data_IF_783634749458
#
_entry.id   IF_783634749458
#
_cell.length_a   1.000
_cell.length_b   1.000
_cell.length_c   1.000
_cell.angle_alpha   90.00
_cell.angle_beta   90.00
_cell.angle_gamma   90.00
#
_symmetry.space_group_name_H-M   'P 1'
#
loop_
_entity.id
_entity.type
_entity.pdbx_description
1 polymer ?
#
# COMPACT_ATOMS: atom_id res chain seq x y z
N UNK A 1 1.33 0.15 35.24
CA UNK A 1 2.62 -0.55 34.25
C UNK A 1 1.60 -0.89 33.09
N UNK A 2 1.25 -0.41 32.14
CA UNK A 2 0.37 -0.90 30.84
C UNK A 2 1.37 -1.01 29.82
N UNK A 3 1.64 -2.35 29.97
CA UNK A 3 2.94 -3.24 29.06
C UNK A 3 2.25 -3.71 28.31
N UNK A 4 2.07 -3.34 26.61
CA UNK A 4 1.72 -4.16 25.47
C UNK A 4 2.41 -5.34 24.76
N UNK A 5 1.92 -6.45 24.66
CA UNK A 5 3.02 -7.41 23.98
C UNK A 5 2.45 -6.95 22.22
N UNK A 6 3.51 -6.55 21.53
CA UNK A 6 4.35 -5.99 19.83
C UNK A 6 4.47 -6.83 19.16
N UNK A 7 5.18 -8.18 20.18
CA UNK A 7 5.86 -9.32 18.72
C UNK A 7 6.17 -10.12 19.51
N UNK A 8 6.51 -11.92 19.17
CA UNK A 8 7.43 -12.41 19.95
C UNK A 8 7.59 -13.20 18.59
N UNK A 9 8.74 -13.70 18.79
CA UNK A 9 10.36 -13.98 17.42
C UNK A 9 11.21 -15.28 18.46
N UNK A 10 12.16 -15.84 17.71
CA UNK A 10 12.48 -16.97 17.81
C UNK A 10 13.69 -16.66 19.27
N UNK A 11 14.23 -15.00 19.45
CA UNK A 11 14.83 -14.41 19.99
C UNK A 11 14.09 -14.22 21.56
N UNK A 12 13.07 -14.07 21.49
CA UNK A 12 12.30 -13.09 22.55
C UNK A 12 10.94 -12.53 22.46
N UNK A 13 10.10 -12.24 23.10
CA UNK A 13 9.56 -11.45 22.99
C UNK A 13 9.36 -9.81 22.99
N UNK A 14 8.76 -8.98 22.66
CA UNK A 14 8.88 -7.43 22.86
C UNK A 14 7.50 -6.96 23.32
N UNK A 15 7.59 -5.80 23.89
CA UNK A 15 6.24 -4.98 24.81
C UNK A 15 6.61 -3.41 24.43
N UNK A 16 5.70 -2.85 24.60
CA UNK A 16 5.22 -1.37 24.52
C UNK A 16 5.21 -1.06 26.07
N UNK A 17 6.08 -0.04 26.50
CA UNK A 17 5.84 0.39 27.73
C UNK A 17 5.08 1.71 27.30
N UNK A 18 3.76 1.71 27.50
CA UNK A 18 3.27 3.66 27.31
C UNK A 18 3.43 4.01 28.30
N UNK A 19 4.39 4.30 29.17
CA UNK A 19 4.26 5.63 30.78
C UNK A 19 5.74 5.54 30.34
N UNK A 20 6.64 5.05 29.72
CA UNK A 20 8.14 5.19 29.37
C UNK A 20 7.99 5.53 27.74
N UNK A 21 7.06 5.40 27.43
CA UNK A 21 7.09 5.49 25.51
C UNK A 21 8.33 4.73 25.03
N UNK A 22 8.73 3.31 25.11
CA UNK A 22 9.84 2.92 24.67
C UNK A 22 9.39 1.35 24.76
N UNK A 23 10.28 0.70 23.43
CA UNK A 23 10.00 -0.79 23.73
C UNK A 23 10.80 -1.40 24.61
N UNK A 24 10.32 -2.98 25.61
CA UNK A 24 10.84 -4.01 25.95
C UNK A 24 10.89 -4.91 25.62
N UNK A 25 12.49 -5.60 25.32
CA UNK A 25 12.67 -6.73 24.79
C UNK A 25 12.72 -7.40 25.77
N UNK A 26 12.04 -8.86 25.79
CA UNK A 26 12.97 -10.15 27.38
C UNK A 26 12.83 -11.31 26.01
N UNK A 27 14.05 -11.29 26.63
CA UNK A 27 14.70 -12.74 26.01
C UNK A 27 13.99 -13.89 25.96
N UNK A 28 13.62 -15.05 25.24
CA UNK A 28 13.38 -16.75 25.48
C UNK A 28 13.77 -17.00 26.32
N UNK A 29 12.97 -17.44 27.49
CA UNK A 29 13.80 -18.68 28.40
C UNK A 29 13.18 -17.66 29.60
N UNK A 30 13.12 -16.23 29.45
CA UNK A 30 13.01 -14.85 30.91
C UNK A 30 11.52 -14.87 30.92
N UNK A 31 11.23 -14.70 32.28
CA UNK A 31 9.98 -14.74 32.25
C UNK A 31 9.70 -12.86 32.27
N UNK A 32 8.80 -12.41 32.13
CA UNK A 32 8.70 -10.87 32.24
C UNK A 32 8.01 -10.40 33.69
N UNK A 33 9.50 -9.59 34.76
CA UNK A 33 8.62 -8.99 35.95
C UNK A 33 7.80 -7.69 35.75
N UNK A 34 7.02 -8.24 34.93
CA UNK A 34 5.25 -7.12 34.38
C UNK A 34 4.66 -7.84 34.52
N UNK A 35 3.25 -7.00 34.80
CA UNK A 35 2.16 -7.56 33.93
C UNK A 35 1.92 -7.15 32.59
N UNK A 36 1.70 -8.00 31.16
CA UNK A 36 1.57 -7.79 30.22
C UNK A 36 0.02 -8.04 29.83
N UNK A 37 -0.47 -7.11 29.21
CA UNK A 37 -1.78 -6.95 28.57
C UNK A 37 -1.23 -7.51 26.94
N UNK A 38 -2.02 -8.64 26.93
CA UNK A 38 -1.84 -9.18 24.97
C UNK A 38 -3.19 -8.44 24.60
N UNK A 39 -2.77 -7.45 23.96
CA UNK A 39 -3.92 -6.83 23.06
C UNK A 39 -4.58 -7.87 21.98
N UNK A 40 -5.40 -8.67 21.57
CA UNK A 40 -5.51 -9.79 20.45
C UNK A 40 -6.47 -8.50 19.39
N UNK A 41 -5.32 -8.93 18.85
CA UNK A 41 -4.99 -7.76 17.57
C UNK A 41 -6.30 -8.78 16.80
N UNK A 42 -6.85 -8.09 15.28
CA UNK A 42 -7.86 -8.22 15.22
C UNK A 42 -7.45 -9.31 14.44
N UNK A 43 -7.51 -10.57 14.76
CA UNK A 43 -7.77 -11.47 13.67
C UNK A 43 -8.78 -11.79 12.58
N UNK A 44 -7.88 -10.88 11.52
CA UNK A 44 -8.58 -10.77 10.17
C UNK A 44 -8.54 -12.59 9.91
N UNK A 45 -9.42 -12.97 10.60
CA UNK A 45 -10.04 -14.44 10.41
C UNK A 45 -10.69 -13.94 8.46
N UNK A 46 -9.81 -14.08 7.68
CA UNK A 46 -10.04 -13.58 5.66
C UNK A 46 -11.13 -12.86 5.85
N UNK A 47 -12.32 -12.50 6.83
CA UNK A 47 -13.50 -11.99 6.15
C UNK A 47 -13.98 -11.07 7.27
N UNK A 48 -13.03 -9.99 7.82
CA UNK A 48 -13.64 -9.26 8.64
C UNK A 48 -13.17 -7.95 8.27
N UNK A 49 -14.44 -7.67 7.39
CA UNK A 49 -14.81 -5.72 6.51
C UNK A 49 -15.11 -4.62 8.14
N UNK A 50 -14.72 -3.90 8.85
CA UNK A 50 -14.68 -3.17 9.60
C UNK A 50 -15.77 -2.18 9.07
N UNK A 51 -16.70 -2.35 9.85
CA UNK A 51 -18.32 -1.55 9.06
C UNK A 51 -18.31 -0.57 10.61
N UNK A 52 -17.91 0.68 10.06
CA UNK A 52 -18.33 1.91 11.08
C UNK A 52 -19.69 2.47 10.42
N UNK A 53 -20.73 2.50 11.64
CA UNK A 53 -21.98 2.98 10.98
C UNK A 53 -22.96 1.98 10.00
N UNK A 54 -22.39 1.07 9.57
CA UNK A 54 -23.45 -0.09 8.73
C UNK A 54 -23.02 0.10 7.37
N UNK A 55 -22.33 0.99 6.66
CA UNK A 55 -21.50 1.30 5.47
C UNK A 55 -20.21 0.48 5.62
N UNK A 56 -20.50 -0.22 4.42
CA UNK A 56 -19.46 -1.70 3.72
C UNK A 56 -18.57 -0.42 2.97
N UNK A 57 -17.00 -0.56 3.52
CA UNK A 57 -16.15 0.14 3.08
C UNK A 57 -15.28 -1.47 2.36
N UNK A 58 -15.78 -1.39 0.67
CA UNK A 58 -14.89 -2.40 -0.14
C UNK A 58 -13.44 -1.60 0.03
N UNK A 59 -12.18 -1.70 0.65
CA UNK A 59 -10.91 -1.48 -0.41
C UNK A 59 -11.22 -1.78 -1.66
N UNK A 60 -11.43 -0.69 -2.76
CA UNK A 60 -11.46 -1.12 -4.33
C UNK A 60 -10.78 -2.56 -4.96
N UNK A 61 -10.97 -3.64 -4.48
CA UNK A 61 -10.65 -4.58 -5.19
C UNK A 61 -11.75 -5.21 -5.31
N UNK A 62 -11.90 -4.65 -6.90
CA UNK A 62 -12.75 -5.77 -8.01
C UNK A 62 -13.37 -6.60 -7.26
N UNK A 63 -14.22 -7.15 -7.30
CA UNK A 63 -14.81 -8.94 -6.98
C UNK A 63 -14.80 -8.93 -8.25
N UNK A 64 -13.63 -9.85 -8.64
CA UNK A 64 -13.58 -10.68 -9.75
C UNK A 64 -14.33 -11.94 -9.60
N UNK A 65 -15.42 -11.88 -10.18
CA UNK A 65 -16.95 -12.74 -10.33
C UNK A 65 -15.84 -13.92 -11.19
N UNK A 66 -15.24 -14.47 -10.45
CA UNK A 66 -14.61 -15.46 -11.41
C UNK A 66 -15.51 -17.14 -11.62
N UNK A 67 -16.64 -16.69 -12.02
CA UNK A 67 -17.57 -18.02 -12.08
C UNK A 67 -18.57 -17.59 -13.46
N UNK A 68 -17.96 -17.12 -14.44
CA UNK A 68 -19.06 -17.36 -15.62
C UNK A 68 -18.04 -17.29 -17.01
N UNK A 69 -17.64 -18.70 -17.50
CA UNK A 69 -17.53 -18.39 -18.65
C UNK A 69 -18.72 -18.47 -19.49
N UNK A 70 -19.03 -17.47 -19.91
CA UNK A 70 -20.24 -17.48 -20.94
C UNK A 70 -19.68 -16.64 -22.33
N UNK A 71 -19.59 -17.50 -23.50
CA UNK A 71 -18.77 -17.40 -24.83
C UNK A 71 -20.59 -16.04 -25.37
N UNK A 72 -20.87 -15.77 -25.09
CA UNK A 72 -21.85 -14.57 -25.57
C UNK A 72 -22.42 -13.25 -24.89
N UNK A 73 -21.39 -12.65 -25.16
CA UNK A 73 -21.55 -11.39 -25.00
C UNK A 73 -20.53 -10.43 -26.19
N UNK A 74 -20.46 -11.02 -27.68
CA UNK A 74 -19.75 -10.12 -28.30
C UNK A 74 -21.20 -9.17 -28.86
N UNK A 75 -21.54 -8.29 -28.71
CA UNK A 75 -22.54 -7.97 -29.19
C UNK A 75 -22.05 -6.34 -28.47
N UNK A 76 -21.17 -5.44 -29.78
CA UNK A 76 -21.37 -3.94 -28.98
C UNK A 76 -22.38 -3.40 -29.17
N UNK A 77 -22.15 -2.42 -28.51
CA UNK A 77 -22.66 -0.43 -29.17
C UNK A 77 -21.79 -0.04 -28.44
N UNK A 78 -21.04 0.97 -29.49
CA UNK A 78 -20.42 2.30 -29.01
C UNK A 78 -20.89 3.60 -28.50
N UNK A 79 -21.14 3.92 -27.31
CA UNK A 79 -20.83 5.41 -27.14
C UNK A 79 -20.23 5.73 -26.06
N UNK A 80 -19.44 6.65 -26.20
CA UNK A 80 -18.71 8.17 -26.05
C UNK A 80 -19.09 8.14 -24.77
N UNK A 81 -17.53 8.70 -23.88
CA UNK A 81 -17.90 9.49 -23.13
C UNK A 81 -15.60 9.95 -23.42
N UNK A 82 -15.84 11.57 -24.36
CA UNK A 82 -14.89 12.41 -24.17
C UNK A 82 -13.53 12.40 -24.76
N UNK A 83 -12.74 12.55 -25.44
CA UNK A 83 -11.27 13.14 -25.57
C UNK A 83 -10.94 14.12 -24.35
N UNK A 84 -10.16 13.06 -23.83
CA UNK A 84 -8.72 13.72 -22.92
C UNK A 84 -7.60 13.22 -22.69
N UNK A 85 -6.84 12.95 -23.18
CA UNK A 85 -5.71 12.71 -23.06
C UNK A 85 -5.08 11.17 -22.78
N UNK A 86 -4.67 10.34 -24.19
CA UNK A 86 -4.52 9.03 -24.18
C UNK A 86 -3.07 9.13 -23.72
N UNK A 87 -2.00 10.50 -24.00
CA UNK A 87 -0.64 10.53 -22.71
C UNK A 87 -0.18 10.08 -21.57
N UNK A 88 -1.01 10.39 -20.69
CA UNK A 88 -0.74 10.01 -19.02
C UNK A 88 -0.35 8.60 -18.87
N UNK A 89 -0.77 7.38 -20.03
CA UNK A 89 -0.44 6.10 -18.55
C UNK A 89 0.71 5.59 -19.49
N UNK A 90 1.67 6.30 -20.44
CA UNK A 90 2.95 5.43 -20.95
C UNK A 90 3.96 5.88 -19.87
N UNK A 91 4.28 7.29 -19.23
CA UNK A 91 5.09 7.29 -18.57
C UNK A 91 4.95 6.82 -17.02
N UNK A 92 3.20 6.64 -16.74
CA UNK A 92 2.74 6.59 -15.68
C UNK A 92 3.13 4.85 -14.99
N UNK A 93 3.44 3.91 -16.00
CA UNK A 93 3.58 2.37 -16.17
C UNK A 93 5.55 2.69 -15.52
N UNK A 94 6.15 3.48 -16.40
CA UNK A 94 7.30 3.22 -16.42
C UNK A 94 8.17 3.08 -14.42
N UNK A 95 9.11 2.74 -13.76
CA UNK A 95 9.63 3.19 -13.02
C UNK A 95 10.63 4.51 -12.62
N UNK A 96 11.03 4.62 -11.23
CA UNK A 96 11.36 6.20 -11.48
C UNK A 96 12.82 6.04 -12.35
N UNK A 97 13.65 5.00 -12.88
CA UNK A 97 14.87 4.87 -13.26
C UNK A 97 14.77 5.01 -14.76
N UNK A 98 13.63 3.98 -15.25
CA UNK A 98 13.26 4.37 -16.64
C UNK A 98 12.74 5.72 -16.89
N UNK A 99 12.05 6.47 -16.12
CA UNK A 99 11.25 7.64 -16.54
C UNK A 99 13.06 8.47 -16.58
N UNK A 100 14.44 8.62 -15.81
CA UNK A 100 15.12 9.67 -16.18
C UNK A 100 16.14 8.96 -17.21
N UNK A 101 16.00 7.86 -17.33
CA UNK A 101 16.53 7.08 -18.89
C UNK A 101 15.86 8.14 -19.83
N UNK A 102 14.37 8.11 -19.96
CA UNK A 102 13.49 8.38 -20.88
C UNK A 102 14.05 9.85 -20.84
N UNK A 103 14.12 10.61 -19.76
CA UNK A 103 14.18 12.31 -19.88
C UNK A 103 15.57 12.66 -20.76
N UNK A 104 15.99 11.80 -19.89
CA UNK A 104 17.71 12.01 -20.42
C UNK A 104 17.82 11.16 -22.22
N UNK A 105 17.27 10.95 -22.95
CA UNK A 105 16.97 10.82 -24.01
C UNK A 105 16.17 12.03 -25.07
N UNK A 106 15.45 12.51 -24.36
CA UNK A 106 14.95 13.84 -24.51
C UNK A 106 15.36 14.76 -24.29
N UNK A 107 16.46 14.95 -23.44
CA UNK A 107 17.47 16.07 -23.06
C UNK A 107 16.78 17.12 -22.21
N UNK A 108 16.06 16.31 -21.50
CA UNK A 108 15.22 17.14 -20.08
C UNK A 108 16.28 16.62 -18.24
N UNK A 109 17.19 17.05 -17.95
CA UNK A 109 18.06 16.66 -16.73
C UNK A 109 17.26 17.17 -15.86
N UNK A 110 16.87 15.96 -14.96
CA UNK A 110 16.20 15.50 -13.69
C UNK A 110 17.55 15.55 -12.84
N UNK A 111 17.10 16.83 -11.72
CA UNK A 111 18.02 16.79 -10.63
C UNK A 111 17.69 15.67 -10.04
N UNK A 112 19.15 15.31 -8.84
CA UNK A 112 19.28 14.22 -8.20
C UNK A 112 18.68 14.32 -7.21
N UNK A 113 18.42 15.19 -6.13
CA UNK A 113 17.55 15.90 -5.49
C UNK A 113 15.90 14.86 -5.75
N UNK A 114 15.27 15.11 -6.86
CA UNK A 114 14.07 14.54 -7.41
C UNK A 114 14.40 12.79 -7.15
N UNK A 115 13.61 12.46 -6.43
CA UNK A 115 13.83 10.85 -5.94
C UNK A 115 12.20 10.62 -6.57
N UNK A 116 11.01 11.32 -6.09
CA UNK A 116 9.60 10.88 -6.26
C UNK A 116 9.26 10.67 -7.75
N UNK A 117 8.73 9.53 -8.23
CA UNK A 117 8.38 9.34 -9.38
C UNK A 117 7.21 10.50 -10.09
N UNK A 118 6.50 10.74 -9.49
CA UNK A 118 4.99 11.30 -9.09
C UNK A 118 5.87 13.21 -10.01
N UNK A 119 6.57 13.62 -9.30
CA UNK A 119 7.81 14.67 -9.32
C UNK A 119 8.68 14.64 -11.10
N UNK A 120 9.03 13.37 -11.10
CA UNK A 120 10.15 13.33 -12.23
C UNK A 120 8.93 13.07 -13.67
N UNK A 121 7.71 12.60 -13.61
CA UNK A 121 6.47 12.53 -14.42
C UNK A 121 6.46 13.87 -14.60
N UNK A 122 6.20 14.77 -13.95
CA UNK A 122 5.98 16.43 -13.84
C UNK A 122 6.97 16.88 -13.96
N UNK A 123 8.05 16.69 -13.99
CA UNK A 123 9.47 17.36 -14.93
C UNK A 123 9.06 16.92 -16.38
N UNK A 124 9.13 15.52 -16.74
CA UNK A 124 9.10 15.59 -18.15
C UNK A 124 7.92 15.99 -19.04
N UNK A 125 7.00 16.03 -17.94
CA UNK A 125 5.43 16.62 -18.92
C UNK A 125 5.47 18.22 -19.17
N UNK A 126 6.62 18.83 -18.64
CA UNK A 126 6.89 20.31 -18.28
C UNK A 126 7.81 20.50 -19.23
N UNK A 127 8.39 19.57 -19.13
CA UNK A 127 9.77 19.97 -20.25
C UNK A 127 9.24 19.59 -22.21
N UNK A 128 8.20 18.85 -22.03
CA UNK A 128 7.81 18.29 -23.77
C UNK A 128 6.95 19.33 -24.18
#
# INVERSE_FOLDING_TARGET
>A
MAMIKIRTSITGTEYWDSEKKKTVVVPKGQEPDFEATEEKGILSDGKTFVAVNGELITNSSEILDSDGNTAADFDGDEATNDQSTEDTDELDNMTAKELRAYAKKHGIDIPGAVRAKGDIIHLIREAE
#
